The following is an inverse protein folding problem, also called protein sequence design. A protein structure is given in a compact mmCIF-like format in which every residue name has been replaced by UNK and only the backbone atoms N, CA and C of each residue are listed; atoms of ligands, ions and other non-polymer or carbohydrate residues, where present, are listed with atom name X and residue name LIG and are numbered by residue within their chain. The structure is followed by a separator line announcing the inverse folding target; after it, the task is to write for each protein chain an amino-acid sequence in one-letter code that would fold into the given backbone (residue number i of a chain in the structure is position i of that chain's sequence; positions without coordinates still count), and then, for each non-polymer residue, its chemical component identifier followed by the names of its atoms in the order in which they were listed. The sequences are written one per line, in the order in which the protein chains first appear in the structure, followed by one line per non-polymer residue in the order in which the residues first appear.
data_IF_025597775850
#
_entry.id   IF_025597775850
#
_cell.length_a   1.000
_cell.length_b   1.000
_cell.length_c   1.000
_cell.angle_alpha   90.00
_cell.angle_beta   90.00
_cell.angle_gamma   90.00
#
_symmetry.space_group_name_H-M   'P 1'
#
loop_
_entity.id
_entity.type
_entity.pdbx_description
1 polymer ?
#
# COMPACT_ATOMS: atom_id res chain seq x y z
N UNK A 1 14.42 1.31 -22.59
CA UNK A 1 13.43 2.65 -22.61
C UNK A 1 13.65 3.38 -21.08
N UNK A 2 14.02 4.70 -21.83
CA UNK A 2 14.10 5.94 -20.73
C UNK A 2 12.73 6.37 -20.66
N UNK A 3 12.43 6.05 -19.38
CA UNK A 3 10.88 7.48 -19.29
C UNK A 3 10.89 7.80 -18.27
N UNK A 4 10.34 9.32 -18.48
CA UNK A 4 10.16 10.36 -17.65
C UNK A 4 9.71 9.49 -16.00
N UNK A 5 9.98 10.20 -14.99
CA UNK A 5 9.31 9.54 -13.61
C UNK A 5 8.05 10.28 -13.13
N UNK A 6 7.68 10.96 -13.79
CA UNK A 6 6.21 11.52 -13.76
C UNK A 6 4.75 10.53 -13.41
N UNK A 7 4.42 10.90 -12.61
CA UNK A 7 3.29 9.75 -12.41
C UNK A 7 3.51 8.96 -11.57
N UNK A 8 4.68 8.67 -10.72
CA UNK A 8 5.09 7.52 -9.84
C UNK A 8 4.34 7.93 -8.68
N UNK A 9 3.57 7.09 -8.14
CA UNK A 9 2.84 7.24 -6.94
C UNK A 9 3.45 6.12 -5.54
N UNK A 10 3.44 6.95 -4.52
CA UNK A 10 3.37 6.16 -3.20
C UNK A 10 2.44 6.08 -2.61
N UNK A 11 1.97 5.12 -2.18
CA UNK A 11 0.33 4.42 -1.10
C UNK A 11 1.37 3.95 0.24
N UNK A 12 0.81 4.34 1.57
CA UNK A 12 0.82 4.00 2.12
C UNK A 12 -0.52 3.34 3.19
N UNK A 13 -0.35 1.90 2.50
CA UNK A 13 -1.73 1.32 3.02
C UNK A 13 -2.88 1.42 2.14
N UNK A 14 -3.57 2.02 2.07
CA UNK A 14 -4.98 2.47 1.45
C UNK A 14 -4.74 3.85 0.32
N UNK A 15 -3.64 4.81 1.21
CA UNK A 15 -3.70 5.99 0.95
C UNK A 15 -2.76 6.55 0.06
N UNK A 16 -3.24 7.72 -0.79
CA UNK A 16 -1.85 7.83 -1.86
C UNK A 16 -1.47 8.63 -1.22
N UNK A 17 -0.16 9.26 -0.68
CA UNK A 17 0.34 10.46 -0.48
C UNK A 17 0.59 11.66 -1.45
N UNK A 18 -0.01 12.69 -1.43
CA UNK A 18 0.04 13.50 -2.42
C UNK A 18 1.01 14.45 -2.66
N UNK A 19 1.78 15.38 -3.40
CA UNK A 19 2.57 16.70 -3.64
C UNK A 19 4.02 15.73 -3.60
N UNK A 20 4.35 14.75 -3.76
CA UNK A 20 6.03 14.32 -3.84
C UNK A 20 6.28 14.55 -4.97
N UNK A 21 7.57 15.37 -4.64
CA UNK A 21 8.74 15.45 -5.80
C UNK A 21 9.67 14.65 -6.20
N UNK A 22 9.91 13.63 -5.02
CA UNK A 22 11.11 12.62 -5.34
C UNK A 22 10.67 11.36 -4.66
N UNK A 23 10.76 10.06 -4.89
CA UNK A 23 10.68 9.21 -3.95
C UNK A 23 11.79 8.17 -4.88
N UNK A 24 12.96 7.98 -3.26
CA UNK A 24 14.39 7.31 -3.65
C UNK A 24 13.61 6.05 -3.74
N UNK A 25 14.45 4.96 -4.97
CA UNK A 25 13.55 3.87 -5.03
C UNK A 25 14.76 3.26 -3.92
N UNK A 26 14.16 1.75 -3.14
CA UNK A 26 15.49 0.59 -2.31
C UNK A 26 16.71 0.85 -2.68
N UNK A 27 17.40 0.54 -1.53
CA UNK A 27 18.59 0.48 -1.30
C UNK A 27 18.74 -1.05 -0.60
N UNK A 28 18.62 -1.72 -1.95
CA UNK A 28 19.05 -3.54 -1.63
C UNK A 28 20.38 -3.59 -0.90
N UNK A 29 20.85 -4.28 -0.29
CA UNK A 29 22.26 -4.65 0.75
C UNK A 29 22.09 -6.08 1.14
N UNK A 30 23.51 -6.79 0.97
CA UNK A 30 23.37 -7.65 1.59
C UNK A 30 24.76 -8.36 2.05
N UNK A 31 24.62 -9.11 3.70
CA UNK A 31 26.00 -8.96 4.01
C UNK A 31 26.05 -10.25 3.43
N UNK A 32 28.13 -10.53 3.43
CA UNK A 32 28.90 -11.27 2.42
C UNK A 32 29.30 -11.89 4.03
N UNK A 33 29.58 -13.22 3.37
CA UNK A 33 30.25 -14.28 5.00
C UNK A 33 31.07 -14.96 3.90
N UNK A 34 32.41 -14.72 4.38
CA UNK A 34 33.60 -15.32 3.90
C UNK A 34 34.01 -16.71 4.32
N UNK A 35 33.81 -17.70 3.42
CA UNK A 35 33.76 -19.10 3.31
C UNK A 35 35.36 -20.14 2.90
N UNK A 36 35.91 -18.92 2.83
CA UNK A 36 37.47 -19.59 2.13
C UNK A 36 38.17 -20.24 3.16
N UNK A 37 38.51 -21.57 2.46
CA UNK A 37 38.89 -22.58 3.29
C UNK A 37 40.37 -23.31 2.40
N UNK A 38 40.70 -24.29 3.10
CA UNK A 38 42.38 -24.77 2.60
C UNK A 38 42.41 -24.93 1.37
N UNK A 39 41.04 -25.29 0.87
CA UNK A 39 41.07 -26.21 -0.74
C UNK A 39 40.73 -25.53 -1.68
N UNK A 40 40.26 -23.86 -0.93
CA UNK A 40 40.11 -22.51 -2.28
C UNK A 40 41.31 -22.55 -3.32
N UNK A 41 40.75 -22.94 -4.05
CA UNK A 41 41.97 -22.53 -5.14
C UNK A 41 42.03 -21.63 -6.06
N UNK A 42 43.14 -21.00 -6.19
CA UNK A 42 43.51 -20.04 -7.51
C UNK A 42 43.58 -18.30 -6.50
N UNK A 43 43.76 -18.29 -5.14
CA UNK A 43 43.91 -16.83 -4.59
C UNK A 43 42.76 -15.79 -4.27
N UNK A 44 41.60 -16.45 -4.89
CA UNK A 44 40.10 -15.83 -4.49
C UNK A 44 39.54 -15.75 -3.33
N UNK A 45 39.07 -15.36 -2.38
CA UNK A 45 38.12 -15.50 -1.76
C UNK A 45 37.03 -16.22 -2.01
N UNK A 46 36.30 -17.10 -1.15
CA UNK A 46 34.90 -17.10 -1.64
C UNK A 46 33.86 -16.93 -0.53
N UNK A 47 32.33 -16.29 -0.80
CA UNK A 47 31.84 -15.43 -0.24
C UNK A 47 30.05 -16.08 -0.24
N UNK A 48 29.31 -16.48 0.92
CA UNK A 48 28.39 -16.42 0.83
C UNK A 48 27.31 -15.61 1.34
N UNK A 49 26.04 -15.71 0.65
CA UNK A 49 24.91 -14.47 1.40
C UNK A 49 24.63 -14.39 2.62
N UNK A 50 24.49 -13.05 3.27
CA UNK A 50 24.40 -13.76 4.73
C UNK A 50 22.48 -13.16 4.70
N UNK A 51 22.21 -12.10 5.73
CA UNK A 51 21.16 -11.44 5.73
C UNK A 51 21.22 -10.04 4.68
N UNK A 52 20.12 -10.26 4.16
CA UNK A 52 19.64 -8.51 3.71
C UNK A 52 18.93 -7.77 4.21
N UNK A 53 19.37 -6.62 3.90
CA UNK A 53 18.76 -5.19 4.26
C UNK A 53 17.93 -4.99 2.76
N UNK A 54 16.77 -4.10 3.04
CA UNK A 54 16.51 -3.92 2.38
C UNK A 54 16.55 -1.98 1.85
N UNK A 55 17.12 -1.68 3.26
CA UNK A 55 17.54 -0.59 3.43
C UNK A 55 16.49 0.40 4.12
N UNK A 56 16.40 2.35 3.19
CA UNK A 56 15.04 2.63 3.53
C UNK A 56 14.75 4.00 2.60
N UNK A 57 13.52 4.02 1.91
CA UNK A 57 12.90 4.64 1.13
C UNK A 57 12.43 6.05 1.98
N UNK A 58 13.56 6.97 1.35
CA UNK A 58 13.37 8.42 1.39
C UNK A 58 12.71 9.16 0.15
N UNK A 59 11.25 10.01 1.18
CA UNK A 59 10.58 10.98 0.20
C UNK A 59 10.61 12.30 0.23
N UNK A 60 10.49 12.99 -0.43
CA UNK A 60 10.44 14.59 -0.39
C UNK A 60 9.52 14.64 -1.30
N UNK A 61 8.59 15.99 -0.88
CA UNK A 61 7.56 16.56 -1.77
C UNK A 61 7.09 18.03 -0.95
N UNK A 62 6.00 18.38 -1.22
CA UNK A 62 5.50 19.74 -0.98
C UNK A 62 4.17 19.57 -0.10
N UNK A 63 4.45 20.10 1.18
CA UNK A 63 3.32 20.07 2.41
C UNK A 63 2.02 20.32 2.27
N UNK A 64 1.23 19.50 2.40
CA UNK A 64 -0.46 19.97 1.54
C UNK A 64 -1.08 19.67 3.10
N UNK A 65 -1.25 20.45 3.79
CA UNK A 65 -2.51 20.99 4.46
C UNK A 65 -3.68 20.36 4.35
N UNK A 66 -4.09 19.99 3.04
CA UNK A 66 -5.49 19.50 2.54
C UNK A 66 -5.51 18.09 2.32
N UNK A 67 -4.36 17.51 2.39
CA UNK A 67 -3.87 15.82 2.38
C UNK A 67 -4.13 15.38 3.75
N UNK A 68 -5.60 14.92 3.89
CA UNK A 68 -6.11 14.38 5.23
C UNK A 68 -5.70 13.13 5.25
N UNK A 69 -5.97 12.20 4.26
CA UNK A 69 -5.48 10.83 4.38
C UNK A 69 -4.11 10.06 3.91
N UNK A 70 -3.18 11.18 2.89
CA UNK A 70 -1.95 10.44 2.63
C UNK A 70 -0.43 10.87 3.80
N UNK A 71 -0.43 12.10 3.58
CA UNK A 71 1.26 12.95 4.69
C UNK A 71 0.30 12.81 6.01
N UNK A 72 -0.61 12.81 6.30
CA UNK A 72 -1.19 12.29 7.66
C UNK A 72 -1.47 11.04 8.24
N UNK A 73 -1.68 10.26 7.45
CA UNK A 73 -1.09 8.63 7.54
C UNK A 73 0.22 8.30 7.83
N UNK A 74 1.04 9.10 7.32
CA UNK A 74 2.21 8.81 7.57
C UNK A 74 2.87 9.83 8.51
N UNK A 75 2.79 10.76 9.02
CA UNK A 75 3.03 11.03 10.53
C UNK A 75 2.19 10.36 11.36
N UNK A 76 0.95 9.50 11.24
CA UNK A 76 0.07 8.60 12.13
C UNK A 76 1.26 7.17 12.18
N UNK A 77 1.72 7.16 11.05
CA UNK A 77 2.73 5.76 11.41
C UNK A 77 3.73 5.98 11.78
N UNK A 78 4.36 7.07 11.59
CA UNK A 78 5.30 7.51 12.18
C UNK A 78 4.86 7.67 13.84
N UNK A 79 3.89 8.19 14.72
CA UNK A 79 3.33 8.44 15.93
C UNK A 79 3.37 7.16 16.83
N UNK A 80 2.71 6.11 15.41
CA UNK A 80 2.30 4.54 16.07
C UNK A 80 3.79 3.27 16.38
N UNK A 81 4.64 3.73 15.34
CA UNK A 81 6.01 3.15 15.28
C UNK A 81 5.78 2.15 14.48
N UNK A 82 4.55 1.48 14.25
CA UNK A 82 3.89 0.41 13.63
C UNK A 82 4.22 0.06 11.78
N UNK A 83 4.66 -1.44 12.05
CA UNK A 83 4.69 -1.97 10.16
C UNK A 83 3.58 -1.74 9.79
N UNK A 84 3.74 -0.39 8.75
CA UNK A 84 2.32 -0.43 7.72
C UNK A 84 3.38 -0.89 5.87
N UNK A 85 1.90 -1.02 5.26
CA UNK A 85 2.37 -1.73 3.83
C UNK A 85 2.52 -0.12 2.99
N UNK A 86 3.62 -0.50 2.01
CA UNK A 86 3.65 0.74 1.08
C UNK A 86 3.88 0.43 0.09
N UNK A 87 3.39 0.51 -0.95
CA UNK A 87 3.31 0.11 -1.99
C UNK A 87 3.80 1.52 -3.34
N UNK A 88 5.01 1.65 -4.24
CA UNK A 88 5.65 2.42 -5.12
C UNK A 88 4.68 2.01 -6.74
N UNK A 89 4.31 2.23 -7.15
CA UNK A 89 4.06 2.71 -8.34
C UNK A 89 5.06 3.47 -9.24
N UNK A 90 5.56 2.66 -10.46
CA UNK A 90 6.41 3.44 -11.22
C UNK A 90 5.25 3.50 -12.34
N UNK A 91 5.43 4.33 -13.50
CA UNK A 91 4.53 5.07 -14.63
C UNK A 91 5.42 3.81 -15.71
N UNK A 92 6.12 3.42 -15.58
CA UNK A 92 6.90 2.12 -16.38
C UNK A 92 6.03 0.73 -16.16
N UNK A 93 5.39 0.52 -15.43
CA UNK A 93 4.27 -0.58 -14.61
C UNK A 93 5.12 -1.49 -13.89
N UNK A 94 6.46 -1.14 -13.58
CA UNK A 94 7.11 -1.55 -12.17
C UNK A 94 6.23 -1.05 -10.93
N UNK A 95 5.74 -2.25 -9.69
CA UNK A 95 6.04 -1.69 -8.97
C UNK A 95 6.48 -2.34 -7.57
N UNK A 96 7.12 -1.95 -6.18
CA UNK A 96 7.70 -2.43 -5.37
C UNK A 96 6.70 -2.21 -4.13
N UNK A 97 6.31 -3.41 -3.85
CA UNK A 97 5.53 -3.46 -2.64
C UNK A 97 6.38 -3.98 -1.05
N UNK A 98 6.47 -3.28 -0.32
CA UNK A 98 7.37 -3.49 1.16
C UNK A 98 6.25 -3.08 2.34
N UNK A 99 6.60 -3.83 3.66
CA UNK A 99 5.87 -3.23 4.70
C UNK A 99 7.34 -2.52 5.29
N UNK A 100 7.06 -1.20 6.08
CA UNK A 100 8.39 -0.65 6.78
C UNK A 100 7.36 -0.03 7.62
N UNK A 101 8.92 0.97 8.52
CA UNK A 101 8.27 1.63 9.85
C UNK A 101 8.49 3.21 9.60
N UNK A 102 7.89 4.04 9.64
CA UNK A 102 8.61 5.09 8.81
C UNK A 102 8.92 6.13 10.43
N UNK A 103 10.55 6.40 9.70
CA UNK A 103 11.66 6.95 11.09
C UNK A 103 11.98 8.27 10.84
N UNK A 104 11.31 8.70 10.22
CA UNK A 104 11.38 10.25 10.10
C UNK A 104 10.48 10.55 9.42
N UNK A 105 10.04 11.97 9.64
CA UNK A 105 8.83 13.10 9.08
C UNK A 105 9.52 14.40 9.56
N UNK A 106 9.94 14.89 8.72
CA UNK A 106 10.23 16.36 8.39
C UNK A 106 9.58 17.50 7.76
N UNK A 107 9.25 18.63 8.25
CA UNK A 107 8.34 19.60 7.85
C UNK A 107 9.72 20.88 7.61
N UNK A 108 10.08 21.40 6.51
CA UNK A 108 10.61 23.10 6.45
C UNK A 108 10.10 23.94 5.66
N UNK A 109 10.00 25.13 6.03
CA UNK A 109 9.76 26.64 5.24
C UNK A 109 10.53 27.20 5.19
N UNK A 110 10.54 27.94 3.87
CA UNK A 110 11.41 28.94 3.77
C UNK A 110 10.98 30.49 3.20
N UNK A 111 11.48 31.59 3.78
CA UNK A 111 10.77 32.33 3.37
C UNK A 111 10.16 32.86 2.13
N UNK A 112 10.62 32.58 1.00
CA UNK A 112 10.41 33.01 -0.55
C UNK A 112 10.43 31.14 -1.10
N UNK A 113 10.13 30.01 -0.08
CA UNK A 113 9.87 28.76 -1.01
C UNK A 113 8.12 28.43 -0.35
N UNK A 114 8.36 27.03 -1.32
CA UNK A 114 6.92 26.27 -0.61
C UNK A 114 7.24 25.25 0.81
N UNK A 115 6.53 24.89 0.78
CA UNK A 115 6.86 24.18 2.57
C UNK A 115 6.85 22.60 2.21
N UNK A 116 8.30 22.15 2.22
CA UNK A 116 8.53 21.05 1.80
C UNK A 116 8.33 19.82 2.83
N UNK A 117 8.24 18.65 2.47
CA UNK A 117 8.38 17.76 3.40
C UNK A 117 9.01 16.74 2.96
N UNK A 118 9.34 15.91 4.29
CA UNK A 118 10.10 14.92 4.00
C UNK A 118 9.91 13.68 5.09
N UNK A 119 9.77 12.37 4.11
CA UNK A 119 9.66 11.19 5.07
C UNK A 119 10.92 10.11 4.98
N UNK A 120 11.22 9.49 5.66
CA UNK A 120 12.45 8.38 5.79
C UNK A 120 10.99 7.07 5.85
N UNK A 121 11.02 6.03 5.39
CA UNK A 121 10.61 4.68 5.95
C UNK A 121 11.49 3.83 6.01
N UNK A 122 11.89 3.03 7.28
CA UNK A 122 12.60 1.85 7.17
C UNK A 122 11.91 0.70 6.65
N UNK A 123 12.59 -0.23 5.90
CA UNK A 123 12.17 -1.09 5.11
C UNK A 123 11.93 -2.36 6.03
N UNK A 124 10.75 -2.92 6.58
CA UNK A 124 11.26 -4.04 7.29
C UNK A 124 10.55 -5.73 6.47
N UNK A 125 11.16 -6.55 6.21
CA UNK A 125 11.26 -7.95 5.49
C UNK A 125 12.18 -7.99 4.13
N UNK A 126 11.16 -8.77 3.40
CA UNK A 126 11.63 -9.26 1.99
C UNK A 126 10.59 -7.97 1.09
N UNK A 127 11.38 -6.99 0.59
CA UNK A 127 10.35 -6.22 -0.59
C UNK A 127 10.04 -6.88 -2.05
N UNK A 128 9.31 -7.08 -2.51
CA UNK A 128 8.67 -7.54 -3.77
C UNK A 128 8.25 -6.60 -5.01
N UNK A 129 9.12 -6.98 -6.20
CA UNK A 129 9.21 -6.21 -7.30
C UNK A 129 8.20 -6.88 -7.91
N UNK A 130 7.14 -6.35 -8.91
CA UNK A 130 6.45 -7.03 -9.55
C UNK A 130 6.55 -5.99 -11.06
N UNK A 131 6.45 -6.46 -12.02
CA UNK A 131 6.47 -5.86 -13.62
C UNK A 131 5.01 -6.34 -14.38
N UNK A 132 4.38 -7.42 -13.65
CA UNK A 132 3.20 -8.03 -13.72
C UNK A 132 1.96 -7.43 -13.09
N UNK A 133 1.18 -7.31 -13.11
CA UNK A 133 -0.20 -6.83 -12.83
C UNK A 133 -0.70 -8.30 -12.39
N UNK A 134 -1.33 -8.15 -10.76
CA UNK A 134 -1.71 -9.00 -9.92
C UNK A 134 -3.28 -10.17 -10.77
N UNK A 135 -4.29 -10.76 -10.30
CA UNK A 135 -4.66 -11.04 -10.76
C UNK A 135 -6.23 -10.52 -10.40
N UNK A 136 -5.92 -9.87 -8.99
CA UNK A 136 -6.86 -9.48 -8.78
C UNK A 136 -7.98 -10.24 -8.11
N UNK A 137 -9.28 -9.37 -7.77
CA UNK A 137 -10.65 -10.28 -6.91
C UNK A 137 -11.00 -11.07 -7.91
N UNK A 138 -11.71 -12.32 -8.18
CA UNK A 138 -12.39 -12.60 -8.77
C UNK A 138 -13.92 -12.76 -8.83
N UNK A 139 -14.27 -12.06 -7.16
CA UNK A 139 -15.83 -11.89 -6.60
C UNK A 139 -15.53 -10.79 -5.72
N UNK A 140 -16.50 -9.58 -5.66
CA UNK A 140 -16.61 -8.62 -4.71
C UNK A 140 -17.84 -8.79 -4.35
N UNK A 141 -18.54 -9.21 -2.81
CA UNK A 141 -19.84 -9.01 -2.90
C UNK A 141 -19.96 -8.01 -1.46
N UNK A 142 -20.84 -7.37 -1.27
CA UNK A 142 -20.55 -6.30 -0.12
C UNK A 142 -22.33 -7.07 0.36
N UNK A 143 -22.72 -7.34 1.46
CA UNK A 143 -23.80 -7.72 1.92
C UNK A 143 -23.96 -6.66 3.35
N UNK A 144 -25.70 -6.65 3.46
CA UNK A 144 -26.04 -5.43 4.49
C UNK A 144 -27.84 -5.66 4.11
N UNK A 145 -28.17 -5.39 4.72
CA UNK A 145 -29.40 -4.82 4.90
C UNK A 145 -30.35 -3.42 3.84
N UNK A 146 -30.58 -4.10 2.76
CA UNK A 146 -30.33 -2.99 1.87
C UNK A 146 -29.39 -3.25 1.04
N UNK A 147 -29.54 -2.39 -0.10
CA UNK A 147 -28.65 -1.82 -0.97
C UNK A 147 -27.84 -2.91 -2.14
N UNK A 148 -27.36 -2.25 -3.23
CA UNK A 148 -26.65 -3.28 -4.23
C UNK A 148 -25.39 -2.11 -4.49
N UNK A 149 -24.23 -3.49 -4.92
CA UNK A 149 -23.02 -2.71 -5.33
C UNK A 149 -23.17 -2.17 -6.79
N UNK A 150 -22.79 -1.16 -7.57
CA UNK A 150 -23.12 -0.67 -8.47
C UNK A 150 -21.56 0.01 -9.17
N UNK A 151 -20.61 -0.27 -9.93
CA UNK A 151 -21.57 -1.26 -10.69
C UNK A 151 -21.38 -2.47 -10.57
N UNK A 152 -21.67 -3.86 -10.69
CA UNK A 152 -21.96 -4.93 -10.78
C UNK A 152 -20.18 -5.31 -11.03
N UNK A 153 -19.82 -5.99 -10.38
CA UNK A 153 -18.23 -6.90 -10.37
C UNK A 153 -17.99 -7.36 -11.47
N UNK A 154 -16.89 -6.76 -11.81
CA UNK A 154 -16.04 -6.97 -13.11
C UNK A 154 -14.63 -6.77 -12.48
N UNK A 155 -13.72 -7.69 -13.30
CA UNK A 155 -12.63 -7.88 -13.43
C UNK A 155 -11.56 -6.67 -13.40
N UNK A 156 -12.14 -5.93 -14.32
CA UNK A 156 -11.49 -4.70 -14.99
C UNK A 156 -11.91 -3.04 -14.18
N UNK A 157 -13.38 -3.30 -13.20
CA UNK A 157 -13.43 -2.52 -12.53
C UNK A 157 -12.83 -2.17 -11.20
N UNK A 158 -12.72 -0.80 -10.23
CA UNK A 158 -11.84 -0.72 -9.67
C UNK A 158 -12.39 0.10 -8.78
N UNK A 159 -13.48 0.66 -8.69
CA UNK A 159 -14.25 1.50 -8.00
C UNK A 159 -15.79 1.52 -7.98
N UNK A 160 -16.20 0.94 -7.01
CA UNK A 160 -17.70 0.96 -6.51
C UNK A 160 -18.66 1.81 -5.90
N UNK A 161 -19.68 1.56 -5.98
CA UNK A 161 -20.46 2.50 -4.67
C UNK A 161 -21.70 1.01 -4.43
N UNK A 162 -21.92 1.12 -3.00
CA UNK A 162 -22.71 0.51 -2.20
C UNK A 162 -23.72 1.17 -2.13
N UNK A 163 -24.64 1.39 -2.27
CA UNK A 163 -26.02 2.73 -2.08
C UNK A 163 -27.33 1.92 -1.58
N UNK A 164 -28.10 2.93 -1.05
CA UNK A 164 -29.42 2.25 -0.32
C UNK A 164 -29.42 0.89 0.69
N UNK A 165 -28.60 0.90 1.38
CA UNK A 165 -28.58 0.14 2.47
C UNK A 165 -28.76 0.69 3.82
N UNK A 166 -29.57 0.05 4.22
CA UNK A 166 -30.53 0.20 5.88
C UNK A 166 -30.23 -0.23 7.34
N UNK A 167 -29.15 -1.21 7.11
CA UNK A 167 -28.93 -1.45 8.15
C UNK A 167 -27.73 -0.23 8.49
N UNK A 168 -27.55 -0.64 9.95
CA UNK A 168 -25.99 -0.13 10.66
C UNK A 168 -25.00 -0.77 10.53
N UNK A 169 -24.77 -1.79 9.67
CA UNK A 169 -24.02 -2.61 9.54
C UNK A 169 -23.40 -3.07 8.14
N UNK A 170 -22.57 -3.18 7.73
CA UNK A 170 -21.95 -3.80 5.99
C UNK A 170 -21.08 -4.47 6.55
N UNK A 171 -20.78 -6.14 5.48
CA UNK A 171 -19.66 -6.92 6.02
C UNK A 171 -19.38 -7.05 4.04
N UNK A 172 -17.88 -6.97 4.07
CA UNK A 172 -17.19 -7.24 2.63
C UNK A 172 -16.93 -8.68 2.28
N UNK A 173 -17.04 -8.73 1.28
CA UNK A 173 -16.41 -10.67 0.81
C UNK A 173 -15.76 -10.45 -0.45
N UNK A 174 -14.78 -10.36 -0.12
CA UNK A 174 -13.64 -10.54 -1.28
C UNK A 174 -13.01 -12.06 -1.56
N UNK A 175 -13.75 -12.11 -3.41
CA UNK A 175 -12.26 -13.30 -3.27
C UNK A 175 -11.40 -13.47 -4.53
N UNK A 176 -10.78 -13.89 -3.83
CA UNK A 176 -9.45 -14.19 -4.64
C UNK A 176 -8.62 -15.68 -5.14
N UNK A 177 -7.93 -16.00 -5.70
CA UNK A 177 -7.24 -17.73 -5.60
C UNK A 177 -6.23 -17.50 -4.35
N UNK A 178 -4.73 -16.98 -5.17
CA UNK A 178 -3.45 -17.14 -4.11
C UNK A 178 -3.22 -16.07 -3.43
N UNK A 179 -3.73 -14.83 -2.78
CA UNK A 179 -3.78 -13.25 -2.75
C UNK A 179 -3.66 -13.44 -1.28
N UNK A 180 -2.95 -12.27 -1.16
CA UNK A 180 -2.98 -11.78 0.38
C UNK A 180 -4.29 -10.64 0.25
N UNK A 181 -5.58 -10.81 0.31
CA UNK A 181 -6.28 -9.65 0.54
C UNK A 181 -6.34 -8.44 2.27
N UNK A 182 -5.99 -7.23 1.95
CA UNK A 182 -6.20 -6.51 3.02
C UNK A 182 -7.22 -5.51 2.80
N UNK A 183 -8.08 -5.17 4.14
CA UNK A 183 -8.81 -4.23 3.75
C UNK A 183 -8.72 -3.04 4.58
N UNK A 184 -9.19 -1.90 4.39
CA UNK A 184 -8.99 -0.76 5.09
C UNK A 184 -10.23 0.25 4.80
N UNK A 185 -10.69 0.51 6.23
CA UNK A 185 -12.44 1.33 6.16
C UNK A 185 -11.45 3.29 6.32
N UNK A 186 -11.93 3.78 5.92
CA UNK A 186 -11.67 5.57 5.37
C UNK A 186 -9.86 5.52 5.49
N UNK A 187 -9.27 4.63 4.50
CA UNK A 187 -7.75 4.78 4.48
C UNK A 187 -7.26 4.09 5.71
N UNK A 188 -7.83 3.71 7.05
CA UNK A 188 -7.42 3.38 8.26
C UNK A 188 -7.32 1.76 8.08
N UNK A 189 -6.14 0.31 8.37
CA UNK A 189 -6.45 -0.78 8.34
C UNK A 189 -7.37 -1.33 9.29
N UNK A 190 -8.05 -1.99 8.65
CA UNK A 190 -9.23 -2.43 9.60
C UNK A 190 -8.88 -4.19 9.72
N UNK A 191 -8.67 -4.99 8.89
CA UNK A 191 -8.13 -6.25 8.38
C UNK A 191 -7.76 -7.04 7.45
N UNK A 192 -6.69 -7.88 7.91
CA UNK A 192 -6.55 -8.87 6.45
C UNK A 192 -7.86 -9.97 6.29
N UNK A 193 -8.15 -9.80 4.52
CA UNK A 193 -9.48 -10.80 4.09
C UNK A 193 -9.35 -12.17 4.03
N UNK A 194 -9.99 -12.88 4.65
CA UNK A 194 -10.20 -14.53 4.37
C UNK A 194 -10.57 -14.38 3.01
N UNK A 195 -10.09 -15.06 2.09
CA UNK A 195 -11.19 -15.52 0.37
C UNK A 195 -12.11 -15.93 0.23
N UNK A 196 -13.08 -15.66 0.15
CA UNK A 196 -14.70 -15.76 0.14
C UNK A 196 -15.57 -16.05 1.38
N UNK A 197 -14.48 -15.05 2.59
CA UNK A 197 -15.28 -15.00 3.73
C UNK A 197 -15.69 -13.40 3.93
N UNK A 198 -16.87 -13.09 4.84
CA UNK A 198 -17.10 -11.79 5.30
C UNK A 198 -16.08 -11.50 6.08
N UNK A 199 -16.06 -9.92 6.08
CA UNK A 199 -15.23 -9.04 7.04
C UNK A 199 -15.64 -9.14 7.91
N UNK A 200 -15.05 -8.64 9.24
CA UNK A 200 -15.93 -7.92 10.57
C UNK A 200 -16.79 -7.36 10.29
N UNK A 201 -17.82 -7.05 10.90
CA UNK A 201 -19.06 -6.05 10.82
C UNK A 201 -18.22 -4.33 10.51
N UNK A 202 -18.58 -3.81 9.31
CA UNK A 202 -18.17 -2.48 9.61
C UNK A 202 -19.17 -1.61 9.91
N UNK A 203 -18.95 -0.36 10.91
CA UNK A 203 -20.26 0.56 11.49
C UNK A 203 -20.43 1.51 10.13
N UNK A 204 -21.93 1.55 10.05
CA UNK A 204 -22.05 2.61 9.40
C UNK A 204 -22.80 3.50 9.71
N UNK A 205 -22.74 5.27 9.43
CA UNK A 205 -23.55 6.05 10.00
C UNK A 205 -24.67 6.60 9.18
N UNK A 206 -25.99 7.10 9.18
CA UNK A 206 -26.69 7.45 8.40
C UNK A 206 -26.13 8.66 7.52
N UNK A 207 -26.49 8.75 6.30
CA UNK A 207 -26.02 10.01 5.19
C UNK A 207 -24.35 10.47 5.48
N UNK A 208 -23.56 9.24 6.11
CA UNK A 208 -21.97 9.39 5.91
C UNK A 208 -21.54 8.47 5.33
N UNK A 209 -21.15 8.77 3.83
CA UNK A 209 -20.18 7.45 3.36
C UNK A 209 -18.76 7.02 4.10
N UNK A 210 -18.81 5.81 3.67
CA UNK A 210 -17.33 5.10 4.40
C UNK A 210 -16.94 4.41 2.93
N UNK A 211 -15.47 5.05 2.77
CA UNK A 211 -14.46 4.65 1.92
C UNK A 211 -13.71 2.56 2.01
N UNK A 212 -14.38 1.85 1.45
CA UNK A 212 -13.36 0.67 1.97
C UNK A 212 -12.35 0.78 0.64
N UNK A 213 -11.05 0.29 1.04
CA UNK A 213 -9.98 0.38 0.25
C UNK A 213 -9.63 -1.18 0.47
N UNK A 214 -9.87 -2.36 -0.85
CA UNK A 214 -9.19 -3.36 -0.31
C UNK A 214 -8.00 -3.47 -1.73
N UNK A 215 -7.07 -3.63 -0.94
CA UNK A 215 -6.05 -4.36 -1.82
C UNK A 215 -5.29 -5.51 -1.78
N UNK A 216 -5.50 -5.64 -3.07
CA UNK A 216 -5.33 -7.54 -3.58
C UNK A 216 -3.94 -7.64 -3.89
N UNK A 217 -2.89 -8.28 -3.06
CA UNK A 217 -1.41 -8.81 -3.56
C UNK A 217 -1.03 -10.31 -4.09
N UNK A 218 -0.69 -10.24 -4.86
CA UNK A 218 0.26 -11.49 -4.98
C UNK A 218 1.90 -11.89 -5.21
N UNK A 219 2.21 -12.36 -5.07
CA UNK A 219 3.47 -12.73 -5.26
C UNK A 219 4.38 -12.57 -6.31
N UNK A 220 5.91 -11.23 -6.18
CA UNK A 220 6.07 -10.97 -7.75
C UNK A 220 5.37 -10.39 -8.56
N UNK A 221 4.23 -9.99 -8.13
CA UNK A 221 3.17 -8.76 -9.25
C UNK A 221 2.77 -7.87 -8.47
N UNK A 222 1.99 -6.44 -8.98
CA UNK A 222 1.62 -5.37 -9.03
C UNK A 222 0.63 -5.41 -8.72
N UNK A 223 0.28 -5.06 -7.10
CA UNK A 223 -1.23 -5.16 -5.96
C UNK A 223 -2.25 -4.56 -6.90
N UNK A 224 -3.15 -4.84 -6.63
CA UNK A 224 -4.65 -4.25 -7.19
C UNK A 224 -5.17 -3.55 -6.36
N UNK A 225 -5.59 -2.49 -6.15
CA UNK A 225 -6.51 -1.55 -5.27
C UNK A 225 -8.16 -1.65 -5.64
N UNK A 226 -8.95 -1.78 -5.15
CA UNK A 226 -10.26 -1.72 -5.47
C UNK A 226 -10.98 -0.71 -3.75
N UNK A 227 -11.62 0.23 -4.84
CA UNK A 227 -12.31 0.91 -4.05
C UNK A 227 -13.55 0.98 -3.73
N UNK A 228 -14.24 1.05 -2.72
CA UNK A 228 -15.81 0.60 -2.50
C UNK A 228 -16.69 1.81 -1.81
N UNK A 229 -17.62 2.85 -2.07
CA UNK A 229 -18.14 3.68 -1.33
C UNK A 229 -19.45 3.46 -0.80
N UNK A 230 -19.35 3.02 0.53
CA UNK A 230 -20.63 2.66 1.22
C UNK A 230 -21.57 3.69 1.97
N UNK A 231 -22.75 3.90 1.42
CA UNK A 231 -23.45 4.97 2.11
C UNK A 231 -24.71 4.49 2.85
N UNK A 232 -25.17 4.67 4.00
CA UNK A 232 -26.58 4.01 4.46
C UNK A 232 -26.73 5.30 4.34
N UNK A 233 -28.39 5.43 3.64
CA UNK A 233 -29.59 5.90 3.04
C UNK A 233 -31.03 6.36 3.72
N UNK A 234 -31.14 5.02 4.59
CA UNK A 234 -32.12 5.13 5.44
C UNK A 234 -32.04 3.93 6.86
#
# INVERSE_FOLDING_TARGET
MAQRAVGTTLQVGANVVTELTSINGLSLTAETIDITNLSSGGGYREFMGGFKDAGEVAITGHFNAQDANGQMALYAAFENGSTNSYIITFPSGGSWTFNGVVTGFTTAAELEGTVSFEGTIKVSGAPSFGITQSGGLTALVLTAAGGALAPAFAVGNRSYSYSGVTATTATVTATAAAHTLKLYVDGVYAQDLVTGSPSVAIALTLNVGRKLTIIAYEASKSAKVYEVVVIKTA
#
